data_IF_767674483963
#
_entry.id   IF_767674483963
#
_cell.length_a   1.000
_cell.length_b   1.000
_cell.length_c   1.000
_cell.angle_alpha   90.00
_cell.angle_beta   90.00
_cell.angle_gamma   90.00
#
_symmetry.space_group_name_H-M   'P 1'
#
loop_
_entity.id
_entity.type
_entity.pdbx_description
1 polymer ?
#
# COMPACT_ATOMS: atom_id res chain seq x y z
N UNK A 1 -8.64 -11.04 -35.57
CA UNK A 1 -9.27 -11.38 -35.14
C UNK A 1 -8.54 -11.76 -33.74
N UNK A 2 -9.39 -11.48 -32.45
CA UNK A 2 -8.66 -11.41 -31.15
C UNK A 2 -9.76 -12.44 -30.60
N UNK A 3 -8.54 -13.64 -30.15
CA UNK A 3 -9.41 -14.45 -29.19
C UNK A 3 -9.81 -13.75 -27.75
N UNK A 4 -11.02 -13.68 -26.94
CA UNK A 4 -11.00 -13.91 -25.88
C UNK A 4 -9.65 -14.50 -24.71
N UNK A 5 -9.36 -14.24 -24.32
CA UNK A 5 -8.46 -14.47 -23.24
C UNK A 5 -9.67 -14.69 -22.08
N UNK A 6 -9.84 -15.66 -22.17
CA UNK A 6 -10.69 -16.27 -21.27
C UNK A 6 -9.67 -17.12 -19.96
N UNK A 7 -9.36 -16.10 -19.21
CA UNK A 7 -8.73 -16.86 -18.27
C UNK A 7 -8.78 -17.81 -17.72
N UNK A 8 -8.12 -18.90 -17.46
CA UNK A 8 -8.73 -20.04 -16.40
C UNK A 8 -9.15 -19.91 -15.07
N UNK A 9 -10.68 -20.44 -15.12
CA UNK A 9 -11.59 -20.18 -13.73
C UNK A 9 -10.76 -20.92 -12.97
N UNK A 10 -9.84 -21.77 -12.95
CA UNK A 10 -9.27 -21.99 -11.68
C UNK A 10 -8.18 -20.58 -11.07
N UNK A 11 -7.83 -19.72 -12.22
CA UNK A 11 -6.70 -18.90 -11.58
C UNK A 11 -7.55 -17.76 -11.08
N UNK A 12 -8.62 -17.77 -11.56
CA UNK A 12 -9.88 -16.38 -11.21
C UNK A 12 -10.42 -16.66 -9.42
N UNK A 13 -10.50 -18.44 -9.51
CA UNK A 13 -10.73 -18.74 -8.04
C UNK A 13 -9.32 -18.34 -6.91
N UNK A 14 -8.54 -18.57 -7.65
CA UNK A 14 -7.37 -18.43 -6.34
C UNK A 14 -6.98 -17.23 -6.38
N UNK A 15 -6.53 -16.39 -7.21
CA UNK A 15 -6.94 -14.85 -6.88
C UNK A 15 -7.98 -14.64 -6.33
N UNK A 16 -9.10 -14.88 -6.29
CA UNK A 16 -10.34 -14.20 -5.56
C UNK A 16 -9.79 -14.75 -3.78
N UNK A 17 -9.63 -15.63 -3.78
CA UNK A 17 -9.12 -16.22 -2.26
C UNK A 17 -8.02 -15.38 -1.70
N UNK A 18 -7.21 -14.81 -2.39
CA UNK A 18 -5.81 -14.27 -2.16
C UNK A 18 -6.10 -13.09 -1.66
N UNK A 19 -6.91 -12.35 -2.30
CA UNK A 19 -7.34 -10.92 -2.07
C UNK A 19 -8.82 -10.91 -0.85
N UNK A 20 -9.44 -11.87 -0.94
CA UNK A 20 -10.33 -12.32 0.23
C UNK A 20 -9.97 -12.28 1.84
N UNK A 21 -8.60 -12.99 1.58
CA UNK A 21 -7.66 -13.20 2.83
C UNK A 21 -7.05 -12.02 3.06
N UNK A 22 -6.65 -11.21 2.28
CA UNK A 22 -6.26 -9.75 2.88
C UNK A 22 -7.20 -8.22 3.12
N UNK A 23 -8.88 -8.57 2.87
CA UNK A 23 -9.64 -7.94 3.01
C UNK A 23 -10.09 -8.79 4.38
N UNK A 24 -9.96 -9.27 5.03
CA UNK A 24 -10.28 -10.18 6.30
C UNK A 24 -9.23 -9.60 7.40
N UNK A 25 -7.72 -9.75 6.83
CA UNK A 25 -7.06 -9.13 7.79
C UNK A 25 -6.82 -7.46 7.95
N UNK A 26 -7.72 -6.99 7.12
CA UNK A 26 -7.83 -5.13 7.14
C UNK A 26 -9.03 -5.37 7.98
N UNK A 27 -9.70 -6.33 7.69
CA UNK A 27 -11.06 -5.96 8.26
C UNK A 27 -10.98 -6.20 10.31
N UNK A 28 -9.48 -7.45 10.83
CA UNK A 28 -9.11 -7.37 11.71
C UNK A 28 -8.65 -6.29 12.56
N UNK A 29 -7.49 -6.19 11.53
CA UNK A 29 -7.01 -4.73 11.78
C UNK A 29 -7.93 -3.37 12.11
N UNK A 30 -9.16 -3.10 11.46
CA UNK A 30 -9.75 -1.80 11.96
C UNK A 30 -10.82 -2.03 12.93
N UNK A 31 -11.32 -3.42 13.34
CA UNK A 31 -12.12 -4.15 14.62
C UNK A 31 -11.01 -3.78 15.66
N UNK A 32 -9.96 -4.55 15.98
CA UNK A 32 -9.05 -4.33 17.01
C UNK A 32 -8.12 -3.30 17.20
N UNK A 33 -7.74 -2.60 16.25
CA UNK A 33 -6.77 -1.50 16.56
C UNK A 33 -7.38 -0.34 16.65
N UNK A 34 -8.48 0.12 16.02
CA UNK A 34 -9.37 1.48 15.60
C UNK A 34 -10.47 1.62 16.36
N UNK A 35 -11.26 0.38 16.71
CA UNK A 35 -12.90 0.24 16.80
C UNK A 35 -12.66 0.26 18.62
N UNK A 36 -12.89 1.63 19.17
CA UNK A 36 -13.78 1.77 20.24
C UNK A 36 -13.03 0.71 21.59
N UNK A 37 -11.92 0.17 21.54
CA UNK A 37 -10.51 -0.09 22.63
C UNK A 37 -10.02 0.82 23.22
N UNK A 38 -9.55 1.65 24.31
CA UNK A 38 -8.94 1.77 25.02
C UNK A 38 -7.66 0.80 25.49
N UNK A 39 -6.61 0.28 24.13
CA UNK A 39 -5.63 -0.17 24.36
C UNK A 39 -4.99 -0.28 25.71
N UNK A 40 -4.46 -1.00 26.30
CA UNK A 40 -2.89 -0.82 27.06
C UNK A 40 -2.28 -0.95 25.86
N UNK A 41 -0.75 -0.85 25.78
CA UNK A 41 0.85 -1.04 25.10
C UNK A 41 0.62 -2.20 24.91
N UNK A 42 1.07 -3.09 26.00
CA UNK A 42 0.66 -4.40 25.73
C UNK A 42 -0.33 -5.10 24.61
N UNK A 43 -1.23 -5.06 25.64
CA UNK A 43 -2.50 -5.92 24.20
C UNK A 43 -2.74 -5.03 22.86
N UNK A 44 -2.12 -3.60 22.59
CA UNK A 44 -1.65 -3.82 21.11
C UNK A 44 -0.60 -4.16 20.56
N UNK A 45 0.49 -4.64 21.29
CA UNK A 45 1.49 -5.30 20.86
C UNK A 45 1.54 -6.67 20.50
N UNK A 46 0.37 -7.09 21.41
CA UNK A 46 0.10 -8.38 20.99
C UNK A 46 -0.96 -8.41 19.81
N UNK A 47 -1.62 -7.44 19.40
CA UNK A 47 -2.96 -7.67 18.32
C UNK A 47 -1.89 -7.32 17.04
N UNK A 48 -1.10 -6.40 17.48
CA UNK A 48 0.10 -6.00 16.06
C UNK A 48 0.61 -7.58 15.44
N UNK A 49 1.38 -8.30 16.85
CA UNK A 49 2.02 -9.70 16.47
C UNK A 49 1.26 -10.82 15.88
N UNK A 50 0.08 -10.56 16.36
CA UNK A 50 -1.27 -11.44 15.74
C UNK A 50 -1.63 -11.36 14.56
N UNK A 51 -1.39 -10.00 14.25
CA UNK A 51 -1.84 -9.85 12.56
C UNK A 51 -0.49 -9.61 11.35
N UNK A 52 0.47 -9.55 12.09
CA UNK A 52 1.64 -9.68 11.40
C UNK A 52 2.21 -11.14 11.04
N UNK A 53 1.67 -11.88 11.92
CA UNK A 53 1.45 -13.53 11.93
C UNK A 53 0.49 -13.99 10.81
N UNK A 54 -0.28 -13.27 10.68
CA UNK A 54 -1.07 -13.75 9.66
C UNK A 54 -1.38 -13.05 7.88
N UNK A 55 -0.18 -11.65 8.19
CA UNK A 55 0.52 -11.81 6.87
C UNK A 55 1.27 -12.31 6.39
N UNK A 56 2.16 -12.77 7.18
CA UNK A 56 3.44 -13.62 6.68
C UNK A 56 3.01 -14.95 6.52
N UNK A 57 1.56 -15.68 6.98
CA UNK A 57 0.98 -16.67 6.89
C UNK A 57 0.71 -16.48 5.38
N UNK A 58 0.44 -15.37 4.87
CA UNK A 58 -0.57 -14.85 3.81
C UNK A 58 0.49 -15.07 3.15
N UNK A 59 1.72 -14.30 2.80
CA UNK A 59 2.97 -14.35 2.09
C UNK A 59 3.53 -16.03 1.81
N UNK A 60 3.86 -16.98 2.90
CA UNK A 60 4.09 -18.29 2.40
C UNK A 60 2.89 -19.15 2.00
N UNK A 61 1.85 -18.65 2.17
CA UNK A 61 0.63 -19.53 1.32
C UNK A 61 0.20 -18.94 -0.17
N UNK A 62 0.98 -17.50 -0.68
CA UNK A 62 0.72 -16.68 -1.95
C UNK A 62 1.94 -16.84 -3.17
N UNK A 63 1.24 -17.37 -4.26
CA UNK A 63 2.71 -17.04 -4.93
C UNK A 63 3.62 -15.97 -5.14
N UNK A 64 4.68 -16.26 -5.40
CA UNK A 64 5.86 -14.90 -5.31
C UNK A 64 5.41 -13.63 -6.54
N UNK A 65 5.01 -14.72 -7.32
CA UNK A 65 3.94 -13.44 -8.35
C UNK A 65 3.13 -12.09 -8.00
N UNK A 66 2.65 -12.38 -6.90
CA UNK A 66 1.78 -11.75 -5.90
C UNK A 66 2.58 -10.55 -4.83
N UNK A 67 4.07 -10.98 -4.44
CA UNK A 67 4.29 -10.49 -3.38
C UNK A 67 4.78 -9.27 -3.51
N UNK A 68 4.65 -8.09 -2.76
CA UNK A 68 5.07 -6.78 -2.88
C UNK A 68 6.73 -7.15 -2.79
N UNK A 69 7.68 -6.35 -3.29
CA UNK A 69 8.67 -6.16 -3.76
C UNK A 69 9.69 -7.53 -4.33
N UNK A 70 9.38 -7.89 -5.41
CA UNK A 70 10.10 -8.63 -6.12
C UNK A 70 10.88 -7.11 -6.68
N UNK A 71 12.01 -6.62 -6.63
CA UNK A 71 12.83 -5.73 -7.64
C UNK A 71 13.13 -7.01 -8.78
N UNK A 72 12.45 -6.72 -9.89
CA UNK A 72 12.68 -8.04 -10.89
C UNK A 72 14.19 -7.30 -11.48
N UNK A 73 14.82 -8.50 -10.87
CA UNK A 73 16.47 -8.48 -11.17
C UNK A 73 16.13 -8.27 -13.01
N UNK A 74 16.84 -7.38 -13.33
CA UNK A 74 16.92 -6.71 -14.61
C UNK A 74 17.80 -7.78 -15.35
N UNK A 75 18.06 -8.70 -15.11
CA UNK A 75 18.92 -9.83 -16.08
C UNK A 75 18.60 -10.97 -15.42
N UNK A 76 17.87 -11.71 -16.71
CA UNK A 76 17.54 -13.68 -16.43
C UNK A 76 16.43 -13.81 -16.97
N UNK A 77 16.13 -13.73 -17.98
CA UNK A 77 15.04 -14.39 -18.42
C UNK A 77 13.51 -14.47 -18.71
N UNK A 78 13.63 -13.14 -18.66
CA UNK A 78 11.58 -12.40 -18.33
C UNK A 78 11.33 -12.79 -20.04
N UNK A 79 11.82 -12.95 -20.83
CA UNK A 79 11.52 -12.70 -22.42
C UNK A 79 10.43 -13.41 -23.03
N UNK A 80 10.27 -14.60 -22.27
CA UNK A 80 9.98 -15.93 -22.70
C UNK A 80 7.85 -15.78 -22.81
N UNK A 81 7.56 -15.19 -21.39
CA UNK A 81 5.83 -14.91 -21.66
C UNK A 81 5.43 -13.77 -21.22
N UNK A 82 4.72 -13.38 -22.38
CA UNK A 82 3.69 -11.97 -22.31
C UNK A 82 2.87 -12.25 -21.07
N UNK A 83 2.84 -11.46 -20.07
CA UNK A 83 1.84 -11.85 -18.87
C UNK A 83 0.69 -11.29 -19.00
N UNK A 84 -0.77 -11.27 -19.38
CA UNK A 84 -1.71 -11.19 -19.43
C UNK A 84 -1.34 -9.30 -17.98
N UNK A 85 -2.47 -8.49 -19.18
CA UNK A 85 -2.73 -7.11 -18.59
C UNK A 85 -3.46 -7.25 -17.84
N UNK A 86 -4.63 -7.88 -17.38
CA UNK A 86 -5.56 -8.38 -16.15
C UNK A 86 -4.73 -9.03 -15.22
N UNK A 87 -3.67 -9.93 -15.57
CA UNK A 87 -2.93 -10.67 -14.47
C UNK A 87 -2.03 -9.63 -13.49
N UNK A 88 -1.10 -8.59 -14.06
CA UNK A 88 -0.64 -7.20 -13.87
C UNK A 88 -1.24 -6.54 -13.18
N UNK A 89 -2.56 -6.06 -13.42
CA UNK A 89 -3.87 -5.61 -12.84
C UNK A 89 -4.10 -5.91 -11.48
N UNK A 90 -4.21 -7.08 -11.42
CA UNK A 90 -4.64 -8.41 -10.00
C UNK A 90 -3.10 -8.51 -9.41
N UNK A 91 -1.95 -8.45 -9.82
CA UNK A 91 -0.35 -8.39 -9.10
C UNK A 91 -0.99 -7.15 -8.01
N UNK A 92 -1.37 -5.83 -9.43
CA UNK A 92 -0.62 -4.68 -8.34
C UNK A 92 -1.96 -4.26 -7.58
N UNK A 93 -3.09 -5.05 -7.45
CA UNK A 93 -4.16 -4.44 -6.42
C UNK A 93 -3.92 -5.30 -5.33
N UNK A 94 -3.86 -6.79 -5.37
CA UNK A 94 -2.98 -7.83 -4.65
C UNK A 94 -1.48 -7.26 -3.66
N UNK A 95 -0.96 -6.55 -4.57
CA UNK A 95 -0.01 -6.25 -3.61
C UNK A 95 -0.08 -4.86 -3.17
N UNK A 96 -0.55 -3.62 -3.45
CA UNK A 96 -1.27 -2.32 -2.51
C UNK A 96 -2.20 -3.26 -1.70
N UNK A 97 -3.12 -3.90 -1.79
CA UNK A 97 -3.95 -4.64 -0.55
C UNK A 97 -2.93 -5.24 0.73
N UNK A 98 -1.75 -5.38 0.04
CA UNK A 98 -0.95 -5.98 1.34
C UNK A 98 -0.41 -4.97 1.85
N UNK A 99 0.41 -3.61 1.06
CA UNK A 99 1.11 -2.34 1.42
C UNK A 99 0.27 -2.02 2.48
N UNK A 100 -1.14 -1.72 1.91
CA UNK A 100 -2.31 -1.02 3.05
C UNK A 100 -2.41 -1.71 3.88
N UNK A 101 -2.70 -3.07 4.04
CA UNK A 101 -2.84 -3.84 5.32
C UNK A 101 -1.80 -3.72 6.46
N UNK A 102 -0.08 -3.48 5.82
CA UNK A 102 0.78 -3.39 6.88
C UNK A 102 1.00 -1.63 7.07
N UNK A 103 0.33 -0.92 6.60
CA UNK A 103 0.59 0.43 6.73
C UNK A 103 -0.80 0.88 7.66
N UNK A 104 -1.94 -0.18 7.67
CA UNK A 104 -2.84 0.07 8.57
C UNK A 104 -2.78 -0.97 9.69
N UNK A 105 -1.54 -1.75 9.76
CA UNK A 105 -1.46 -2.20 11.30
C UNK A 105 -0.30 -1.93 11.84
N UNK A 106 0.98 -0.80 11.10
CA UNK A 106 1.51 0.12 12.50
C UNK A 106 1.24 1.72 12.45
N UNK A 107 0.23 2.06 11.55
CA UNK A 107 0.22 3.51 11.71
C UNK A 107 -0.15 4.01 13.04
N UNK A 108 -0.64 3.05 14.03
CA UNK A 108 -1.31 3.68 15.76
C UNK A 108 -0.01 3.80 16.42
N UNK A 109 1.15 3.36 15.82
CA UNK A 109 2.34 3.82 16.75
C UNK A 109 2.45 4.93 16.46
N UNK A 110 2.66 5.46 14.99
CA UNK A 110 3.32 6.65 14.49
C UNK A 110 2.30 7.83 15.21
N UNK A 111 0.78 7.65 15.22
CA UNK A 111 -0.05 8.66 15.40
C UNK A 111 0.19 8.79 16.77
N UNK A 112 0.38 7.46 17.85
CA UNK A 112 0.13 7.73 18.69
C UNK A 112 1.89 8.84 19.48
N UNK A 113 3.04 8.12 18.67
CA UNK A 113 4.03 9.34 18.94
C UNK A 113 3.91 10.92 18.45
N UNK A 114 3.22 11.07 17.41
CA UNK A 114 2.22 12.62 16.88
C UNK A 114 1.66 13.23 18.54
N UNK A 115 0.91 11.99 18.81
CA UNK A 115 -0.28 12.57 19.87
C UNK A 115 0.49 12.96 21.51
N UNK A 116 1.18 12.12 21.65
CA UNK A 116 2.26 12.11 22.45
C UNK A 116 3.24 13.49 22.60
N UNK A 117 3.74 14.04 21.05
CA UNK A 117 4.33 15.46 21.03
C UNK A 117 3.74 16.52 21.51
N UNK A 118 4.52 17.32 22.65
CA UNK A 118 4.15 18.87 23.14
C UNK A 118 5.12 19.36 22.36
N UNK A 119 5.11 20.35 22.66
CA UNK A 119 6.09 21.69 22.03
C UNK A 119 7.42 22.10 22.46
N UNK A 120 7.58 21.02 23.50
CA UNK A 120 8.78 21.33 24.66
C UNK A 120 9.18 20.05 24.53
N UNK A 121 8.80 19.00 24.08
CA UNK A 121 9.45 17.49 23.91
C UNK A 121 10.55 17.46 22.79
N UNK A 122 11.98 17.30 23.05
CA UNK A 122 12.57 17.20 22.00
C UNK A 122 12.24 16.43 20.79
N UNK A 123 12.50 16.48 19.56
CA UNK A 123 12.40 15.67 18.64
C UNK A 123 13.44 14.53 18.98
N UNK A 124 12.50 12.96 18.54
CA UNK A 124 13.80 12.08 18.84
C UNK A 124 14.60 11.86 17.40
N UNK A 125 15.90 11.92 17.26
CA UNK A 125 16.66 11.17 16.25
C UNK A 125 16.21 10.08 15.98
N UNK A 126 15.87 9.37 16.34
CA UNK A 126 15.39 8.08 15.41
C UNK A 126 13.75 7.37 16.02
N UNK A 127 13.65 6.62 14.48
CA UNK A 127 12.32 6.30 15.24
C UNK A 127 11.70 4.64 15.33
N UNK A 128 11.06 4.27 15.65
CA UNK A 128 10.80 3.17 16.58
C UNK A 128 11.03 2.01 15.21
N UNK A 129 10.89 0.63 15.30
CA UNK A 129 11.31 -0.13 13.99
C UNK A 129 9.58 -0.15 13.71
N UNK A 130 8.55 -0.18 14.74
CA UNK A 130 7.27 -0.39 13.43
C UNK A 130 6.96 0.85 13.15
N UNK A 131 7.11 2.06 13.10
CA UNK A 131 7.30 2.99 12.99
C UNK A 131 7.86 3.02 11.33
N UNK A 132 9.55 2.86 11.49
CA UNK A 132 10.11 2.33 10.16
C UNK A 132 9.17 1.41 9.34
N UNK A 133 8.69 0.39 9.64
CA UNK A 133 8.15 -0.45 9.15
C UNK A 133 6.84 0.28 8.38
N UNK A 134 6.42 1.20 9.21
CA UNK A 134 4.98 1.52 8.43
C UNK A 134 5.31 2.76 7.33
N UNK A 135 6.22 3.25 7.52
CA UNK A 135 6.84 4.55 6.54
C UNK A 135 7.35 3.77 5.41
N UNK A 136 8.22 2.76 5.55
CA UNK A 136 8.80 1.91 4.14
C UNK A 136 7.65 1.37 3.31
N UNK A 137 6.55 0.73 4.03
CA UNK A 137 5.25 0.24 3.53
C UNK A 137 4.41 1.76 2.45
N UNK A 138 4.44 2.55 3.21
CA UNK A 138 4.08 4.10 2.69
C UNK A 138 4.89 4.44 1.61
N UNK A 139 5.93 4.49 1.72
CA UNK A 139 7.06 4.62 0.57
C UNK A 139 6.95 3.66 -0.74
N UNK A 140 6.87 2.30 -0.57
CA UNK A 140 6.45 1.41 -1.69
C UNK A 140 4.84 1.64 -2.28
N UNK A 141 4.59 1.86 -1.25
CA UNK A 141 2.63 1.80 -1.81
C UNK A 141 2.66 3.43 -2.91
N UNK A 142 3.47 4.59 -2.41
CA UNK A 142 3.64 5.41 -3.34
C UNK A 142 4.48 4.87 -5.25
N UNK A 143 5.64 4.41 -4.54
CA UNK A 143 6.66 3.54 -5.53
C UNK A 143 5.52 2.94 -6.41
N UNK A 144 4.61 1.87 -6.25
CA UNK A 144 3.73 0.96 -6.53
C UNK A 144 2.79 2.11 -7.43
N UNK A 145 2.53 2.99 -7.14
CA UNK A 145 1.17 3.81 -7.40
C UNK A 145 2.02 4.85 -9.13
N UNK A 146 3.08 5.08 -8.61
CA UNK A 146 4.04 6.31 -9.62
C UNK A 146 4.51 5.25 -10.96
N UNK A 147 4.67 3.56 -10.94
CA UNK A 147 4.74 2.85 -12.01
C UNK A 147 3.83 2.42 -12.76
N UNK A 148 2.47 3.29 -12.33
CA UNK A 148 1.31 2.64 -13.08
C UNK A 148 1.42 3.49 -14.13
N UNK A 149 1.72 3.12 -15.28
CA UNK A 149 1.50 4.02 -17.03
C UNK A 149 0.20 4.86 -16.86
N UNK A 150 -0.07 5.63 -17.25
CA UNK A 150 -0.79 6.63 -17.50
C UNK A 150 -2.32 5.75 -18.70
N UNK A 151 -1.01 4.77 -19.47
CA UNK A 151 -2.72 3.91 -20.23
C UNK A 151 -3.25 2.66 -19.59
N UNK A 152 -2.56 2.29 -18.32
CA UNK A 152 -3.68 1.95 -17.16
C UNK A 152 -4.37 2.16 -16.53
N UNK A 153 -4.11 3.35 -16.06
CA UNK A 153 -5.33 4.46 -15.25
C UNK A 153 -6.76 4.06 -15.98
N UNK A 154 -7.04 3.71 -17.25
CA UNK A 154 -8.42 3.98 -17.70
C UNK A 154 -9.21 2.76 -17.63
N UNK A 155 -9.11 1.89 -16.54
CA UNK A 155 -9.83 1.13 -16.05
C UNK A 155 -10.62 1.24 -14.60
N UNK A 156 -11.73 1.80 -14.84
CA UNK A 156 -12.38 2.61 -13.98
C UNK A 156 -12.36 2.00 -12.03
N UNK A 157 -12.16 0.72 -12.22
CA UNK A 157 -12.64 0.08 -10.45
C UNK A 157 -11.05 0.21 -9.35
N UNK A 158 -10.09 0.14 -10.11
CA UNK A 158 -8.43 0.37 -9.47
C UNK A 158 -8.49 1.49 -9.02
N UNK A 159 -8.88 2.70 -9.65
CA UNK A 159 -8.95 3.94 -9.12
C UNK A 159 -9.39 4.09 -7.71
N UNK A 160 -10.19 4.52 -7.46
CA UNK A 160 -11.11 4.87 -5.79
C UNK A 160 -9.89 4.13 -5.22
N UNK A 161 -9.99 3.04 -5.22
CA UNK A 161 -9.28 2.11 -3.95
C UNK A 161 -7.68 2.39 -4.29
N UNK A 162 -6.70 2.47 -4.70
CA UNK A 162 -5.13 2.86 -5.06
C UNK A 162 -5.83 4.71 -4.83
N UNK A 163 -5.82 5.34 -4.99
CA UNK A 163 -6.43 7.12 -5.04
C UNK A 163 -6.59 7.26 -3.62
N UNK A 164 -7.28 6.37 -2.68
CA UNK A 164 -7.67 6.35 -1.19
C UNK A 164 -6.32 5.54 -0.31
N UNK A 165 -5.66 4.73 -0.92
CA UNK A 165 -4.30 4.05 -0.41
C UNK A 165 -2.96 4.81 -0.65
N UNK A 166 -2.97 5.57 -1.55
CA UNK A 166 -2.23 6.73 -1.68
C UNK A 166 -2.13 7.56 -1.38
N UNK A 167 -3.46 8.24 -0.97
CA UNK A 167 -3.86 9.18 0.30
C UNK A 167 -3.30 9.11 1.88
N UNK A 168 -3.83 7.46 2.00
CA UNK A 168 -3.49 7.78 3.55
C UNK A 168 -1.60 7.31 3.21
N UNK A 169 -0.92 6.73 2.27
CA UNK A 169 0.44 6.79 2.54
C UNK A 169 1.07 8.15 2.62
N UNK A 170 0.54 9.08 1.47
CA UNK A 170 1.13 10.42 1.67
C UNK A 170 0.52 10.87 3.35
N UNK A 171 -0.39 10.78 3.69
CA UNK A 171 -0.81 11.22 4.84
C UNK A 171 0.30 10.75 6.18
N UNK A 172 0.45 9.23 6.16
CA UNK A 172 1.46 8.63 6.88
C UNK A 172 3.42 9.29 6.68
N UNK A 173 3.62 9.59 5.49
CA UNK A 173 4.67 10.32 4.90
C UNK A 173 4.56 11.67 5.46
N UNK A 174 3.63 12.25 5.46
CA UNK A 174 3.61 14.22 6.25
C UNK A 174 3.66 13.90 7.40
N UNK A 175 2.99 12.76 8.45
CA UNK A 175 3.24 12.64 9.94
C UNK A 175 4.75 12.50 10.38
N UNK A 176 4.88 11.73 9.47
CA UNK A 176 6.42 11.22 9.87
C UNK A 176 7.52 12.33 9.44
N UNK A 177 7.34 13.01 8.46
CA UNK A 177 8.41 14.58 8.37
C UNK A 177 7.88 15.76 9.35
N UNK A 178 6.83 15.38 9.80
CA UNK A 178 6.80 16.61 11.02
C UNK A 178 7.56 15.88 12.48
N UNK A 179 7.31 14.82 12.54
CA UNK A 179 7.71 14.01 13.70
C UNK A 179 9.46 13.79 14.00
N UNK A 180 10.08 13.56 12.84
CA UNK A 180 11.12 13.52 12.00
C UNK A 180 11.95 14.34 10.95
N UNK A 181 11.81 15.50 11.69
CA UNK A 181 12.27 16.66 10.27
C UNK A 181 13.83 16.43 10.27
N UNK A 182 14.55 15.76 10.85
CA UNK A 182 16.53 15.82 11.01
C UNK A 182 16.52 14.15 10.44
N UNK A 183 15.76 13.60 9.95
CA UNK A 183 15.93 12.40 9.23
C UNK A 183 16.89 12.21 8.51
N UNK A 184 17.71 11.08 8.19
CA UNK A 184 18.48 10.85 6.68
C UNK A 184 17.71 10.43 5.95
N UNK A 185 16.68 9.86 6.07
CA UNK A 185 15.65 9.68 4.77
C UNK A 185 14.86 10.79 4.17
N UNK A 186 14.95 11.75 5.29
CA UNK A 186 14.32 13.51 4.49
C UNK A 186 13.89 13.66 3.25
N UNK A 187 15.19 13.59 2.61
CA UNK A 187 15.08 13.98 1.19
C UNK A 187 13.99 12.80 0.36
N UNK A 188 13.95 11.50 0.36
CA UNK A 188 13.55 10.46 -0.36
C UNK A 188 12.07 10.59 0.08
N UNK A 189 11.65 10.79 1.29
CA UNK A 189 10.12 11.06 2.06
C UNK A 189 9.38 12.29 1.21
N UNK A 190 10.07 13.35 1.13
CA UNK A 190 9.97 14.73 0.73
C UNK A 190 9.51 14.19 -1.09
N UNK A 191 10.55 13.32 -1.62
CA UNK A 191 10.34 13.31 -3.41
C UNK A 191 9.37 12.28 -3.61
N UNK A 192 8.71 11.42 -2.41
CA UNK A 192 7.79 10.33 -2.51
C UNK A 192 6.86 11.01 -2.36
N UNK A 193 6.88 12.05 -1.36
CA UNK A 193 5.24 12.73 -1.12
C UNK A 193 4.64 13.62 -2.58
N UNK A 194 5.88 14.28 -3.27
CA UNK A 194 5.27 14.92 -4.55
C UNK A 194 5.80 14.30 -5.91
N UNK A 195 6.18 12.85 -5.84
CA UNK A 195 5.41 11.45 -6.93
C UNK A 195 4.18 11.63 -6.74
N UNK A 196 3.69 11.34 -5.32
CA UNK A 196 2.47 10.92 -5.15
C UNK A 196 1.10 11.86 -5.11
N UNK A 197 1.47 13.39 -5.13
CA UNK A 197 0.56 14.06 -5.23
C UNK A 197 0.70 14.17 -6.78
N UNK A 198 1.89 14.27 -7.44
CA UNK A 198 1.61 14.17 -8.81
C UNK A 198 0.95 13.18 -9.45
N UNK A 199 0.78 11.58 -8.95
CA UNK A 199 -0.14 10.55 -9.33
C UNK A 199 -1.40 11.53 -9.17
N UNK A 200 -1.75 11.94 -7.72
CA UNK A 200 -2.99 12.25 -7.87
C UNK A 200 -4.02 13.48 -8.18
N UNK A 201 -2.75 14.14 -9.51
CA UNK A 201 -3.28 15.43 -9.99
C UNK A 201 -3.26 14.41 -11.66
N UNK A 202 -2.73 13.71 -12.06
CA UNK A 202 -2.93 13.04 -12.93
C UNK A 202 -3.73 12.67 -12.86
N UNK A 203 -4.23 11.77 -12.25
CA UNK A 203 -5.71 10.81 -12.04
C UNK A 203 -7.24 11.79 -11.99
N UNK A 204 -7.02 13.15 -11.51
CA UNK A 204 -8.01 13.91 -10.95
C UNK A 204 -8.08 14.61 -12.73
N UNK A 205 -7.13 14.69 -13.45
CA UNK A 205 -6.72 15.91 -15.01
C UNK A 205 -7.78 14.53 -15.89
N UNK A 206 -7.40 13.12 -15.61
CA UNK A 206 -8.11 12.00 -16.18
C UNK A 206 -9.22 12.49 -15.79
N UNK A 207 -10.21 12.14 -15.36
CA UNK A 207 -11.04 12.35 -14.93
C UNK A 207 -12.26 13.52 -15.69
N UNK A 208 -11.56 14.19 -15.94
CA UNK A 208 -11.91 15.90 -16.39
C UNK A 208 -12.07 15.13 -17.50
N UNK A 209 -10.77 14.79 -18.37
CA UNK A 209 -11.29 14.30 -19.76
C UNK A 209 -12.09 13.67 -20.25
N UNK A 210 -13.14 12.53 -19.78
CA UNK A 210 -13.96 11.39 -20.15
C UNK A 210 -15.67 12.23 -19.66
N UNK A 211 -15.33 13.41 -18.48
CA UNK A 211 -16.37 14.03 -18.86
C UNK A 211 -16.94 14.84 -19.62
N UNK A 212 -15.76 15.49 -20.75
CA UNK A 212 -16.24 15.82 -21.84
C UNK A 212 -16.24 15.92 -22.85
N UNK A 213 -16.27 14.27 -23.45
CA UNK A 213 -16.36 13.27 -23.88
C UNK A 213 -18.00 12.54 -24.58
N UNK A 214 -18.58 12.99 -23.11
CA UNK A 214 -20.16 12.72 -22.76
C UNK A 214 -21.09 14.33 -22.94
N UNK A 215 -20.53 14.93 -23.72
CA UNK A 215 -21.37 16.18 -24.06
C UNK A 215 -21.53 16.81 -26.34
#
# INVERSE_FOLDING_TARGET
MSYPHVLNPTIECYLSTTEKRLTKILGLAISRLYLWAVHTPESQEQIVTELEREIDDWLRDTPDFFHPQQEQEKGGDQEFYEVSWVLRGQQRTTQAAFLFNKMMIYRGYLLQEFLDQTPSTPSSSSCSGRIRACVDNALAMVSLATNVGADECKYNAAFWTTSHFLFCATSILLVYCILYPDSDDTDKVHAAIEDAMKVHRDLDYGAHIDDQKLL
#
